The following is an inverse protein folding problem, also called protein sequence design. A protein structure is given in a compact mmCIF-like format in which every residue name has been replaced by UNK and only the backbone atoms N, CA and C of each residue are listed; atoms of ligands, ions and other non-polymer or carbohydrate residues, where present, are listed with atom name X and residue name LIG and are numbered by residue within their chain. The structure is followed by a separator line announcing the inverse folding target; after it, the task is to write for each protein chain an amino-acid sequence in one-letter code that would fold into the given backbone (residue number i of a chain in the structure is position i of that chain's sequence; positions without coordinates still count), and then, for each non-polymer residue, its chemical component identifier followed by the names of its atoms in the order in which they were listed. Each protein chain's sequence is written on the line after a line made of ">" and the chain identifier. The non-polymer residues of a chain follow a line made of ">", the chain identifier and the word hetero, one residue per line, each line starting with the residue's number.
data_IF_132246501450
#
_entry.id   IF_132246501450
#
_cell.length_a   1.000
_cell.length_b   1.000
_cell.length_c   1.000
_cell.angle_alpha   90.00
_cell.angle_beta   90.00
_cell.angle_gamma   90.00
#
_symmetry.space_group_name_H-M   'P 1'
#
loop_
_entity.id
_entity.type
_entity.pdbx_description
1 polymer ?
#
# COMPACT_ATOMS: atom_id res chain seq x y z
N UNK A 1 -9.52 1.12 -3.13
CA UNK A 1 -11.50 1.18 -2.44
C UNK A 1 -10.73 -0.50 -1.89
N UNK A 2 -11.30 -0.74 -0.73
CA UNK A 2 -11.09 -2.11 0.18
C UNK A 2 -12.82 -2.53 0.75
N UNK A 3 -12.72 -3.71 0.63
CA UNK A 3 -13.87 -4.14 1.60
C UNK A 3 -13.82 -5.03 2.57
N UNK A 4 -14.75 -4.80 3.34
CA UNK A 4 -14.78 -5.63 5.17
C UNK A 4 -14.70 -6.94 4.63
N UNK A 5 -14.67 -8.01 4.94
CA UNK A 5 -14.86 -9.82 4.40
C UNK A 5 -15.88 -9.79 5.73
N UNK A 6 -15.74 -9.41 6.52
CA UNK A 6 -16.84 -9.50 7.84
C UNK A 6 -18.21 -9.26 7.53
N UNK A 7 -18.43 -7.58 7.11
CA UNK A 7 -19.74 -6.85 7.16
C UNK A 7 -19.78 -6.44 5.53
N UNK A 8 -19.31 -6.58 4.44
CA UNK A 8 -19.39 -6.24 3.58
C UNK A 8 -19.63 -4.39 3.11
N UNK A 9 -18.64 -4.24 3.89
CA UNK A 9 -19.03 -2.86 4.26
C UNK A 9 -17.81 -2.42 3.03
N UNK A 10 -17.79 -1.24 2.45
CA UNK A 10 -16.94 -0.89 1.31
C UNK A 10 -16.71 0.47 1.61
N UNK A 11 -15.09 0.48 1.50
CA UNK A 11 -14.31 1.95 1.72
C UNK A 11 -13.94 2.60 0.39
N UNK A 12 -13.67 4.05 0.08
CA UNK A 12 -13.24 4.47 -0.80
C UNK A 12 -13.12 5.67 -0.72
N UNK A 13 -11.95 6.26 -1.14
CA UNK A 13 -11.19 7.47 -0.84
C UNK A 13 -11.93 8.18 -2.25
N UNK A 14 -12.31 9.35 -2.08
CA UNK A 14 -12.36 10.33 -2.76
C UNK A 14 -11.58 11.99 -2.36
N UNK A 15 -11.92 12.94 -3.45
CA UNK A 15 -11.18 14.01 -3.54
C UNK A 15 -11.20 14.75 -1.88
N UNK A 16 -12.26 14.46 -1.59
CA UNK A 16 -12.48 14.75 -0.10
C UNK A 16 -12.64 14.48 1.46
N UNK A 17 -12.25 12.75 1.18
CA UNK A 17 -12.38 11.91 2.33
C UNK A 17 -12.35 10.67 1.93
N UNK A 18 -12.91 9.63 3.07
CA UNK A 18 -12.82 8.37 2.85
C UNK A 18 -14.65 8.38 3.27
N UNK A 19 -14.88 7.64 2.53
CA UNK A 19 -16.34 7.34 2.96
C UNK A 19 -16.83 5.06 2.84
N UNK A 20 -17.28 5.40 3.49
CA UNK A 20 -17.92 4.30 3.68
C UNK A 20 -19.55 3.99 2.83
N UNK A 21 -19.55 2.54 2.36
CA UNK A 21 -20.72 1.58 2.17
C UNK A 21 -20.65 1.03 2.91
N UNK A 22 -22.51 0.20 3.10
CA UNK A 22 -23.39 -0.77 4.21
C UNK A 22 -24.18 -1.29 2.94
N UNK A 23 -23.91 -0.83 1.77
CA UNK A 23 -25.20 -1.35 1.28
C UNK A 23 -24.95 -1.91 -0.63
N UNK A 24 -23.42 -2.71 -0.06
CA UNK A 24 -22.49 -3.22 -1.47
C UNK A 24 -22.47 -1.98 -2.42
N UNK A 25 -22.23 -0.58 -1.75
CA UNK A 25 -21.64 0.34 -2.74
C UNK A 25 -22.85 1.14 -3.62
N UNK A 26 -24.12 1.08 -3.16
CA UNK A 26 -24.94 1.84 -3.76
C UNK A 26 -24.93 3.15 -3.19
N UNK A 27 -24.26 3.28 -1.65
CA UNK A 27 -24.69 4.63 -1.25
C UNK A 27 -23.66 4.63 -0.14
N UNK A 28 -22.94 5.97 -0.56
CA UNK A 28 -21.99 6.07 0.43
C UNK A 28 -22.21 7.41 1.33
N UNK A 29 -21.31 7.52 2.89
CA UNK A 29 -20.92 8.24 3.49
C UNK A 29 -19.61 8.82 3.89
N UNK A 30 -19.66 9.94 4.18
CA UNK A 30 -17.98 10.17 4.15
C UNK A 30 -18.29 10.28 5.93
N UNK A 31 -17.17 9.10 5.90
CA UNK A 31 -16.42 9.04 7.53
C UNK A 31 -15.24 9.24 7.93
N UNK A 32 -14.66 10.43 7.53
CA UNK A 32 -13.59 10.99 7.51
C UNK A 32 -13.26 11.97 6.34
N UNK A 33 -12.70 13.31 7.37
CA UNK A 33 -12.51 14.37 6.47
C UNK A 33 -11.16 14.29 5.97
N UNK A 34 -10.05 13.09 5.92
CA UNK A 34 -8.89 12.98 4.97
C UNK A 34 -8.95 12.21 3.93
N UNK A 35 -8.02 12.28 3.13
CA UNK A 35 -7.95 11.39 1.95
C UNK A 35 -6.68 10.87 1.83
N UNK A 36 -6.09 10.15 0.99
CA UNK A 36 -4.72 8.98 1.20
C UNK A 36 -4.97 8.35 -0.46
N UNK A 37 -3.51 8.34 -0.81
CA UNK A 37 -3.07 7.99 -1.80
C UNK A 37 -3.28 5.92 -1.82
N UNK A 38 -3.48 5.36 -0.69
CA UNK A 38 -3.00 4.44 -0.56
C UNK A 38 -4.24 4.00 0.63
N UNK A 39 -4.64 2.85 0.75
CA UNK A 39 -5.75 1.99 1.65
C UNK A 39 -6.01 0.81 1.45
N UNK A 40 -5.82 -0.14 2.97
CA UNK A 40 -5.66 -1.44 2.77
C UNK A 40 -6.94 -1.83 4.16
N UNK A 41 -7.86 -2.90 4.20
CA UNK A 41 -8.78 -3.63 5.20
C UNK A 41 -8.34 -4.90 4.86
N UNK A 42 -7.11 -5.32 6.48
CA UNK A 42 -6.91 -6.47 6.74
C UNK A 42 -6.96 -6.77 8.09
N UNK A 43 -7.76 -8.02 8.54
CA UNK A 43 -7.44 -8.30 10.08
C UNK A 43 -8.54 -7.24 11.17
N UNK A 44 -9.65 -6.64 10.17
CA UNK A 44 -10.35 -5.92 10.88
C UNK A 44 -9.72 -4.48 10.96
N UNK A 45 -8.83 -4.42 10.64
CA UNK A 45 -8.24 -2.55 10.72
C UNK A 45 -8.05 -2.42 9.11
N UNK A 46 -8.88 -0.92 9.06
CA UNK A 46 -8.72 0.05 8.21
C UNK A 46 -7.40 1.07 8.24
N UNK A 47 -6.39 1.19 7.46
CA UNK A 47 -5.36 1.85 7.20
C UNK A 47 -5.19 2.55 6.29
N UNK A 48 -5.05 4.09 6.24
CA UNK A 48 -5.34 5.09 5.01
C UNK A 48 -4.45 6.04 5.28
N UNK A 49 -3.50 6.17 4.10
CA UNK A 49 -2.70 7.11 4.11
C UNK A 49 -3.02 8.56 4.30
N UNK A 50 -2.21 9.41 4.55
CA UNK A 50 -2.84 10.70 4.59
C UNK A 50 -1.96 11.69 3.57
N UNK A 51 -3.26 12.29 2.77
CA UNK A 51 -2.60 13.38 1.98
C UNK A 51 -2.05 15.10 2.60
N UNK A 52 -3.03 15.17 4.04
CA UNK A 52 -2.88 16.13 4.64
C UNK A 52 -1.63 16.43 5.55
N UNK A 53 -1.49 14.91 5.80
CA UNK A 53 0.29 15.10 6.29
C UNK A 53 0.72 13.55 6.01
N UNK A 54 1.97 13.84 5.14
CA UNK A 54 2.91 12.86 5.05
C UNK A 54 3.96 12.32 5.89
N UNK A 55 3.90 10.95 5.59
CA UNK A 55 3.90 10.11 6.51
C UNK A 55 3.08 9.54 7.77
N UNK A 56 2.10 10.32 7.30
CA UNK A 56 1.05 9.46 8.54
C UNK A 56 -0.12 8.84 7.97
N UNK A 57 -0.63 7.40 8.56
CA UNK A 57 -1.44 6.87 8.12
C UNK A 57 -2.72 6.92 9.15
N UNK A 58 -4.06 6.84 9.33
CA UNK A 58 -4.99 6.79 9.74
C UNK A 58 -5.43 5.20 9.68
N UNK A 59 -5.56 5.08 10.99
CA UNK A 59 -5.88 3.76 11.81
C UNK A 59 -7.38 3.60 11.77
N UNK A 60 -8.53 2.66 11.44
CA UNK A 60 -9.28 2.19 12.11
C UNK A 60 -9.48 0.90 12.75
N UNK A 61 -9.80 0.48 13.92
CA UNK A 61 -9.91 -0.87 14.17
C UNK A 61 -11.57 -1.59 14.57
N UNK A 62 -12.23 -0.32 14.02
CA UNK A 62 -13.66 -0.25 14.36
C UNK A 62 -14.42 -0.06 13.31
N UNK A 63 -14.11 -0.38 11.99
CA UNK A 63 -14.51 -0.24 10.39
C UNK A 63 -14.78 0.97 10.12
N UNK A 64 -14.27 1.71 10.93
CA UNK A 64 -14.26 3.50 9.89
C UNK A 64 -15.45 3.96 10.95
N UNK A 65 -15.55 3.68 12.25
CA UNK A 65 -16.43 4.63 13.28
C UNK A 65 -15.33 5.55 14.01
N UNK A 66 -14.01 5.16 14.14
CA UNK A 66 -13.73 6.12 14.96
C UNK A 66 -11.68 5.99 13.95
N UNK A 67 -11.13 6.75 13.99
CA UNK A 67 -9.57 6.51 13.67
C UNK A 67 -8.59 7.61 14.55
N UNK A 68 -7.85 6.58 14.50
CA UNK A 68 -6.16 7.27 15.56
C UNK A 68 -4.93 7.52 13.91
N UNK A 69 -4.25 8.26 14.40
CA UNK A 69 -2.94 8.52 13.62
C UNK A 69 -1.93 7.86 13.70
N UNK A 70 -0.82 7.18 13.48
CA UNK A 70 0.52 6.86 13.26
C UNK A 70 1.23 7.54 12.43
N UNK A 71 2.19 8.37 12.59
CA UNK A 71 3.63 8.60 11.81
C UNK A 71 4.81 7.46 11.25
N UNK A 72 4.80 7.30 10.17
CA UNK A 72 5.39 5.57 9.58
C UNK A 72 7.07 7.01 9.29
N UNK A 73 6.89 7.35 8.53
CA UNK A 73 8.02 8.17 8.20
C UNK A 73 7.98 8.90 6.86
N UNK A 74 8.15 9.89 8.65
CA UNK A 74 7.70 11.74 8.83
C UNK A 74 8.70 12.42 7.48
N UNK A 75 7.15 13.10 6.69
CA UNK A 75 7.60 13.86 5.46
C UNK A 75 7.58 12.89 3.80
N UNK A 76 7.51 11.44 4.41
CA UNK A 76 7.55 10.59 3.06
C UNK A 76 5.73 10.71 2.36
N UNK A 77 6.08 10.66 1.58
CA UNK A 77 4.73 10.57 0.51
C UNK A 77 4.00 8.98 0.57
N UNK A 78 3.26 8.51 1.02
CA UNK A 78 2.69 7.09 1.22
C UNK A 78 1.99 7.16 0.12
N UNK A 79 2.44 5.79 -1.50
CA UNK A 79 2.07 5.89 -2.25
C UNK A 79 1.47 4.57 -2.66
N UNK A 80 1.98 3.55 -2.00
CA UNK A 80 1.27 2.18 -2.30
C UNK A 80 1.24 1.82 -0.62
N UNK A 81 0.15 0.34 -0.39
CA UNK A 81 0.13 -0.21 1.00
C UNK A 81 0.08 -1.56 0.09
N UNK A 82 0.42 -2.79 0.93
CA UNK A 82 0.13 -4.29 0.47
C UNK A 82 -0.03 -4.86 1.76
N UNK A 83 -0.57 -5.86 1.71
CA UNK A 83 -1.00 -6.46 3.02
C UNK A 83 -0.57 -8.57 2.96
N UNK A 84 -0.39 -8.91 3.75
CA UNK A 84 -0.17 -10.35 3.72
C UNK A 84 -1.19 -10.60 5.48
N UNK A 85 -1.22 -11.93 5.06
CA UNK A 85 -2.17 -12.68 6.21
C UNK A 85 -1.39 -12.06 7.45
N UNK A 86 -0.39 -11.40 7.81
CA UNK A 86 0.33 -11.17 9.30
C UNK A 86 1.13 -9.87 8.90
N UNK A 87 1.71 -9.32 7.99
CA UNK A 87 2.55 -8.40 7.63
C UNK A 87 1.85 -7.49 6.38
N UNK A 88 1.99 -6.36 7.26
CA UNK A 88 1.80 -4.61 6.14
C UNK A 88 3.08 -4.14 5.78
N UNK A 89 2.43 -3.78 4.54
CA UNK A 89 3.71 -3.06 3.93
C UNK A 89 3.25 -1.87 3.35
N UNK A 90 4.36 -0.92 3.72
CA UNK A 90 3.86 0.56 3.10
C UNK A 90 5.16 0.99 2.47
N UNK A 91 4.81 1.38 1.20
CA UNK A 91 5.67 2.02 0.21
C UNK A 91 5.55 3.66 0.24
N UNK A 92 7.21 4.28 0.18
CA UNK A 92 6.88 5.60 0.44
C UNK A 92 7.81 6.71 -0.73
N UNK A 93 8.03 7.63 -1.09
CA UNK A 93 8.74 8.69 -1.61
C UNK A 93 8.81 9.69 -0.63
N UNK A 94 10.54 9.59 -0.46
CA UNK A 94 11.07 11.27 0.17
C UNK A 94 10.94 12.44 -0.76
N UNK A 95 11.09 13.43 -0.42
CA UNK A 95 11.53 14.69 -1.31
C UNK A 95 12.14 14.79 -2.33
N UNK A 96 12.91 13.48 -2.47
CA UNK A 96 14.34 13.45 -3.75
C UNK A 96 13.69 12.67 -4.62
N UNK A 97 12.93 11.84 -4.49
CA UNK A 97 11.51 11.09 -4.92
C UNK A 97 12.31 9.43 -5.21
N UNK A 98 12.83 9.56 -4.23
CA UNK A 98 13.72 8.33 -3.52
C UNK A 98 12.76 7.04 -2.71
N UNK A 99 12.59 6.02 -3.16
CA UNK A 99 11.34 5.23 -2.57
C UNK A 99 12.29 4.41 -1.49
N UNK A 100 11.06 4.55 -0.42
CA UNK A 100 11.43 3.65 0.96
C UNK A 100 10.53 2.33 1.13
N UNK A 101 10.66 1.46 2.12
CA UNK A 101 9.66 0.04 2.33
C UNK A 101 9.51 0.20 3.88
N UNK A 102 8.20 -0.03 4.48
CA UNK A 102 8.48 -0.17 5.62
C UNK A 102 7.56 -1.41 6.24
N UNK A 103 7.79 -1.74 6.93
CA UNK A 103 6.54 -2.63 6.90
C UNK A 103 6.27 -3.09 8.49
N UNK A 104 5.21 -3.51 8.65
CA UNK A 104 4.56 -4.06 10.43
C UNK A 104 3.99 -5.47 10.21
N UNK A 105 4.75 -5.86 11.52
CA UNK A 105 3.79 -7.20 12.01
C UNK A 105 3.05 -7.68 12.78
N UNK A 106 2.60 -6.17 13.64
CA UNK A 106 1.83 -5.75 14.84
C UNK A 106 0.28 -5.07 14.37
N UNK A 107 -0.32 -5.21 13.11
CA UNK A 107 -1.10 -4.64 12.21
C UNK A 107 -1.05 -3.06 12.59
N UNK A 108 0.26 -2.51 12.06
CA UNK A 108 0.23 -1.64 11.78
C UNK A 108 0.48 -0.37 12.91
N UNK A 109 0.35 -1.47 14.25
CA UNK A 109 1.17 -0.11 15.70
C UNK A 109 2.49 0.30 15.56
N UNK A 110 3.62 -0.71 15.10
CA UNK A 110 4.83 -0.53 14.50
C UNK A 110 5.54 -0.39 13.03
N UNK A 111 6.02 -0.15 13.23
CA UNK A 111 6.77 0.06 11.73
C UNK A 111 8.21 0.29 11.08
N UNK A 112 9.00 -0.89 10.76
CA UNK A 112 10.51 -1.46 10.21
C UNK A 112 10.89 -1.00 9.21
N UNK A 113 11.82 -0.23 8.71
CA UNK A 113 12.53 0.11 7.31
C UNK A 113 12.84 -1.17 6.55
N UNK A 114 12.42 -1.81 5.75
CA UNK A 114 13.03 -2.97 4.95
C UNK A 114 13.94 -2.29 3.68
N UNK A 115 15.21 -2.68 3.64
CA UNK A 115 16.18 -2.81 2.31
C UNK A 115 15.60 -2.94 1.70
N UNK A 116 15.68 -2.01 0.46
CA UNK A 116 15.13 -1.75 -1.07
C UNK A 116 16.48 -1.88 -1.51
N UNK A 117 16.52 -2.19 -3.11
CA UNK A 117 16.95 -1.27 -4.24
C UNK A 117 17.19 0.14 -4.35
N UNK A 118 17.90 0.74 -3.78
CA UNK A 118 17.68 2.61 -4.67
C UNK A 118 16.97 2.19 -6.17
N UNK A 119 15.76 2.88 -6.01
CA UNK A 119 14.89 3.27 -6.64
C UNK A 119 14.33 4.92 -6.52
N UNK A 120 14.50 5.71 -7.71
CA UNK A 120 14.37 6.99 -7.84
C UNK A 120 13.75 7.34 -8.98
N UNK A 121 11.89 7.59 -8.46
CA UNK A 121 11.06 8.02 -9.57
C UNK A 121 10.06 9.20 -9.50
N UNK A 122 10.09 9.97 -9.89
CA UNK A 122 9.03 11.49 -9.76
C UNK A 122 8.07 11.15 -9.95
N UNK A 123 7.70 9.71 -10.51
CA UNK A 123 5.96 9.71 -11.45
C UNK A 123 5.16 9.22 -9.95
N UNK A 124 5.18 9.08 -8.67
CA UNK A 124 4.45 8.10 -8.12
C UNK A 124 4.26 6.94 -8.44
N UNK A 125 4.85 6.19 -9.09
CA UNK A 125 4.10 4.79 -9.46
C UNK A 125 5.24 3.57 -8.99
N UNK A 126 5.78 4.02 -7.87
CA UNK A 126 6.31 2.73 -7.33
C UNK A 126 5.46 1.74 -6.50
N UNK A 127 5.35 0.84 -6.87
CA UNK A 127 4.07 0.09 -6.04
C UNK A 127 4.93 -1.48 -5.24
N UNK A 128 4.46 -1.45 -3.77
CA UNK A 128 4.43 -2.58 -3.29
C UNK A 128 3.00 -3.55 -3.51
N UNK A 129 3.87 -5.00 -3.85
CA UNK A 129 2.36 -6.03 -3.66
C UNK A 129 2.58 -7.35 -3.07
N UNK A 130 1.91 -8.07 -2.77
CA UNK A 130 2.31 -9.28 -1.19
C UNK A 130 1.06 -10.12 -2.03
N UNK A 131 1.90 -11.66 -1.74
CA UNK A 131 0.87 -12.92 -1.95
C UNK A 131 -0.11 -13.00 -0.96
N UNK A 132 -0.99 -12.94 -1.09
CA UNK A 132 -1.56 -13.37 -0.16
C UNK A 132 -2.13 -14.80 0.68
N UNK A 133 -1.07 -15.61 0.02
CA UNK A 133 -0.96 -16.92 0.25
C UNK A 133 0.76 -17.22 0.79
N UNK A 134 1.54 -16.59 0.23
CA UNK A 134 3.03 -17.18 0.44
C UNK A 134 3.71 -15.43 1.14
N UNK A 135 3.56 -15.14 2.13
CA UNK A 135 4.07 -14.35 2.79
C UNK A 135 6.00 -13.76 2.98
N UNK A 136 6.30 -14.85 1.85
CA UNK A 136 7.61 -14.64 1.63
C UNK A 136 8.01 -14.18 0.35
N UNK A 137 6.56 -13.86 -0.99
CA UNK A 137 6.54 -13.68 -2.18
C UNK A 137 6.09 -12.17 -2.02
N UNK A 138 6.85 -11.11 -2.19
CA UNK A 138 6.30 -9.74 -2.64
C UNK A 138 7.55 -9.11 -3.65
N UNK A 139 6.34 -8.19 -4.44
CA UNK A 139 6.68 -7.67 -5.63
C UNK A 139 6.69 -6.19 -5.66
N UNK A 140 7.63 -5.42 -6.19
CA UNK A 140 8.03 -3.83 -6.06
C UNK A 140 8.21 -3.17 -7.35
N UNK A 141 7.81 -2.53 -7.86
CA UNK A 141 7.73 -1.81 -9.19
C UNK A 141 8.67 -0.68 -8.63
N UNK A 142 9.27 -0.69 -10.36
CA UNK A 142 10.36 0.71 -10.11
C UNK A 142 9.58 1.81 -10.70
N UNK A 143 8.31 1.69 -10.92
CA UNK A 143 7.58 3.46 -11.24
C UNK A 143 8.05 3.14 -13.26
N UNK A 144 8.46 4.46 -13.26
CA UNK A 144 8.71 5.10 -14.93
C UNK A 144 10.27 5.33 -14.99
N UNK A 145 10.93 5.17 -13.77
CA UNK A 145 12.19 5.55 -14.45
C UNK A 145 13.06 5.05 -15.03
N UNK A 146 12.86 3.69 -15.59
CA UNK A 146 13.20 2.91 -16.22
C UNK A 146 14.33 1.91 -15.55
N UNK A 147 14.20 1.98 -14.12
CA UNK A 147 14.57 0.63 -13.33
C UNK A 147 14.34 -0.50 -13.47
N UNK A 148 15.14 -2.01 -12.93
CA UNK A 148 14.16 -2.96 -13.05
C UNK A 148 13.10 -3.00 -12.00
N UNK A 149 12.26 -3.60 -12.48
CA UNK A 149 10.94 -4.42 -11.13
C UNK A 149 11.75 -5.14 -10.51
N UNK A 150 11.63 -5.76 -9.35
CA UNK A 150 11.79 -6.43 -8.40
C UNK A 150 10.82 -7.79 -7.81
N UNK A 151 11.41 -8.98 -7.32
CA UNK A 151 10.98 -9.29 -6.57
C UNK A 151 11.41 -10.24 -5.30
N UNK A 152 10.98 -10.31 -4.41
CA UNK A 152 11.52 -11.01 -2.86
C UNK A 152 10.51 -12.17 -2.51
N UNK A 153 11.58 -13.03 -2.61
CA UNK A 153 10.82 -14.41 -1.97
C UNK A 153 11.37 -15.22 -0.71
N UNK A 154 11.73 -13.60 0.05
CA UNK A 154 11.99 -13.81 1.97
C UNK A 154 11.30 -13.02 2.43
N UNK A 155 10.49 -12.62 1.88
CA UNK A 155 9.60 -11.41 2.88
C UNK A 155 10.27 -10.52 3.09
N UNK A 156 11.18 -10.12 1.79
CA UNK A 156 11.85 -8.36 1.94
C UNK A 156 12.83 -8.55 2.32
N UNK A 157 13.96 -9.03 2.99
CA UNK A 157 15.01 -9.60 3.34
C UNK A 157 15.95 -9.23 2.24
N UNK A 158 15.66 -9.80 1.15
CA UNK A 158 16.44 -10.08 0.02
C UNK A 158 15.54 -10.08 -1.48
N UNK A 159 16.21 -8.63 -2.44
CA UNK A 159 15.78 -8.45 -3.90
C UNK A 159 16.39 -8.89 -4.67
N UNK A 160 15.74 -9.60 -5.88
CA UNK A 160 16.17 -9.87 -7.28
C UNK A 160 15.94 -9.13 -8.14
N UNK A 161 16.03 -8.52 -9.02
CA UNK A 161 15.79 -7.87 -10.53
C UNK A 161 14.91 -9.06 -11.08
N UNK A 162 14.15 -8.44 -11.91
CA UNK A 162 13.46 -9.44 -12.65
C UNK A 162 13.69 -9.53 -14.01
N UNK A 163 14.89 -8.27 -14.35
CA UNK A 163 15.35 -8.32 -15.61
C UNK A 163 14.78 -7.63 -16.78
N UNK A 164 13.25 -7.21 -16.16
CA UNK A 164 12.29 -6.05 -17.01
C UNK A 164 12.58 -4.46 -16.18
N UNK A 165 13.35 -4.13 -17.49
CA UNK A 165 12.75 -2.45 -17.20
C UNK A 165 12.03 -2.19 -17.63
N UNK A 166 10.34 -3.01 -17.55
CA UNK A 166 9.38 -1.97 -18.05
C UNK A 166 8.85 -1.05 -16.95
N UNK A 167 8.79 -0.27 -17.22
CA UNK A 167 7.79 0.68 -16.70
C UNK A 167 6.55 -0.05 -16.45
N UNK A 168 6.55 0.21 -14.73
CA UNK A 168 5.24 -0.69 -13.86
C UNK A 168 4.62 0.02 -13.03
N UNK A 169 3.65 0.74 -13.20
CA UNK A 169 2.68 0.86 -11.89
C UNK A 169 1.89 0.16 -11.27
N UNK A 170 1.99 -0.84 -11.10
CA UNK A 170 0.67 -1.77 -10.42
C UNK A 170 1.40 -3.06 -10.79
N UNK A 171 1.62 -3.97 -9.42
CA UNK A 171 1.62 -5.16 -9.49
C UNK A 171 0.61 -6.02 -8.39
N UNK A 172 0.34 -7.25 -8.54
CA UNK A 172 -0.22 -8.38 -7.56
C UNK A 172 0.03 -9.54 -8.03
N UNK A 173 -0.08 -10.61 -7.24
CA UNK A 173 -0.43 -12.19 -7.31
C UNK A 173 -1.78 -12.74 -7.40
N UNK A 174 -1.51 -13.90 -8.07
CA UNK A 174 -2.97 -14.32 -7.95
C UNK A 174 -2.68 -15.61 -6.82
N UNK A 175 -3.45 -16.65 -6.36
CA UNK A 175 -3.83 -17.62 -5.13
C UNK A 175 -2.96 -18.69 -5.89
N UNK A 176 -1.69 -19.01 -6.89
CA UNK A 176 -1.43 -19.77 -7.76
C UNK A 176 0.27 -19.06 -7.02
N UNK A 177 0.19 -17.66 -6.43
CA UNK A 177 1.80 -17.12 -6.38
C UNK A 177 2.37 -16.75 -7.52
N UNK A 178 1.89 -16.73 -8.72
CA UNK A 178 2.28 -16.01 -9.67
C UNK A 178 2.09 -14.24 -10.11
N UNK A 179 3.31 -13.91 -10.25
CA UNK A 179 3.35 -12.57 -10.67
C UNK A 179 2.80 -11.54 -11.47
N UNK A 180 1.87 -10.63 -11.46
CA UNK A 180 1.95 -9.87 -12.40
C UNK A 180 1.95 -8.06 -12.44
N UNK A 181 2.75 -7.90 -13.39
CA UNK A 181 3.02 -6.32 -13.00
C UNK A 181 2.63 -5.86 -14.26
N UNK A 182 1.71 -4.49 -14.52
CA UNK A 182 1.02 -3.49 -15.39
C UNK A 182 1.77 -2.32 -15.26
N UNK A 183 1.63 -2.36 -16.73
CA UNK A 183 1.90 -0.46 -17.29
C UNK A 183 0.77 0.33 -17.59
N UNK A 184 0.90 1.35 -16.74
CA UNK A 184 0.28 2.65 -16.52
C UNK A 184 0.93 3.23 -17.86
N UNK A 185 -0.37 3.06 -19.27
CA UNK A 185 -0.24 3.97 -19.81
C UNK A 185 -1.23 5.66 -19.76
N UNK A 186 -0.21 6.91 -19.95
CA UNK A 186 -1.00 8.22 -19.26
C UNK A 186 -1.40 8.54 -21.30
#
# INVERSE_FOLDING_TARGET
>A
MEVSNDTGAVFVTFSQGLYKSTDEGLTFTRILEDNGNAMVFANGVLLMSSTNDSGTVQVSVDEGESFSSVTVAAGEDIWSMAVTTAVMFMQTLDSDSVAHLYKSEDQGENWVAVTIPTLQDTSAAVYICADSVDTNNLGLTAGFSGDDNYISTNGGSTWTATGTNSVSGFCTFDAAGRLYMGEQYS
#
